data_IF_172516915754
#
_entry.id   IF_172516915754
#
_cell.length_a   1.000
_cell.length_b   1.000
_cell.length_c   1.000
_cell.angle_alpha   90.00
_cell.angle_beta   90.00
_cell.angle_gamma   90.00
#
_symmetry.space_group_name_H-M   'P 1'
#
loop_
_entity.id
_entity.type
_entity.pdbx_description
1 polymer ?
#
# COMPACT_ATOMS: atom_id res chain seq x y z
N UNK A 1 21.24 -17.28 -30.12
CA UNK A 1 21.21 -16.71 -28.87
C UNK A 1 20.61 -15.27 -29.14
N UNK A 2 19.37 -14.96 -28.10
CA UNK A 2 18.57 -14.24 -27.65
C UNK A 2 18.06 -14.94 -26.23
N UNK A 3 18.93 -14.13 -25.68
CA UNK A 3 18.35 -14.14 -23.61
C UNK A 3 17.12 -13.07 -23.69
N UNK A 4 16.29 -13.23 -23.86
CA UNK A 4 14.77 -12.82 -23.48
C UNK A 4 14.94 -13.34 -22.13
N UNK A 5 15.37 -12.45 -20.59
CA UNK A 5 14.61 -12.34 -19.45
C UNK A 5 13.47 -13.27 -19.32
N UNK A 6 13.93 -14.32 -18.30
CA UNK A 6 13.09 -14.87 -17.08
C UNK A 6 13.32 -13.65 -16.11
N UNK A 7 12.41 -12.75 -16.13
CA UNK A 7 11.92 -11.67 -15.28
C UNK A 7 10.76 -12.70 -14.91
N UNK A 8 11.04 -13.87 -13.80
CA UNK A 8 9.79 -14.04 -12.95
C UNK A 8 9.52 -13.05 -12.29
N UNK A 9 8.37 -12.60 -12.21
CA UNK A 9 7.65 -11.68 -11.45
C UNK A 9 7.29 -12.69 -10.51
N UNK A 10 7.87 -12.63 -9.41
CA UNK A 10 7.51 -13.66 -8.17
C UNK A 10 6.35 -13.23 -7.77
N UNK A 11 4.90 -13.79 -8.26
CA UNK A 11 3.65 -13.25 -8.12
C UNK A 11 3.90 -12.82 -6.82
N UNK A 12 3.36 -11.72 -5.99
CA UNK A 12 3.00 -11.37 -4.61
C UNK A 12 1.90 -11.97 -4.48
N UNK A 13 1.73 -13.10 -3.88
CA UNK A 13 0.62 -13.52 -3.86
C UNK A 13 -0.52 -12.90 -2.56
N UNK A 14 0.69 -12.37 -1.76
CA UNK A 14 0.27 -12.21 -0.07
C UNK A 14 0.82 -10.89 0.27
N UNK A 15 0.52 -10.17 1.11
CA UNK A 15 1.02 -9.02 2.05
C UNK A 15 2.20 -9.21 3.11
N UNK A 16 2.30 -10.71 2.81
CA UNK A 16 3.28 -11.73 4.21
C UNK A 16 4.61 -11.35 3.18
N UNK A 17 4.55 -11.86 1.67
CA UNK A 17 5.46 -11.84 0.82
C UNK A 17 5.78 -10.16 0.35
N UNK A 18 4.97 -9.47 0.44
CA UNK A 18 4.97 -8.23 0.08
C UNK A 18 5.83 -7.37 0.93
N UNK A 19 5.43 -7.03 2.40
CA UNK A 19 5.92 -6.93 3.13
C UNK A 19 7.05 -6.57 3.17
N UNK A 20 8.00 -8.10 3.23
CA UNK A 20 9.96 -8.38 2.98
C UNK A 20 10.06 -7.38 1.95
N UNK A 21 9.74 -7.01 0.71
CA UNK A 21 10.03 -6.86 -0.65
C UNK A 21 9.64 -5.39 -0.97
N UNK A 22 8.91 -5.23 -0.82
CA UNK A 22 7.75 -3.69 -0.92
C UNK A 22 7.47 -2.82 0.21
N UNK A 23 8.30 -2.46 0.59
CA UNK A 23 7.80 -1.95 1.90
C UNK A 23 6.92 -0.30 2.17
N UNK A 24 6.64 0.12 0.55
CA UNK A 24 5.48 0.65 0.35
C UNK A 24 4.50 0.20 -0.64
N UNK A 25 3.30 0.75 -0.68
CA UNK A 25 1.99 0.55 -1.48
C UNK A 25 2.04 1.70 -2.07
N UNK A 26 1.57 2.25 -3.03
CA UNK A 26 0.82 3.34 -3.64
C UNK A 26 -0.08 3.02 -4.23
N UNK A 27 -1.93 3.84 -3.77
CA UNK A 27 -2.60 3.43 -3.70
C UNK A 27 -3.34 4.53 -4.90
N UNK A 28 -3.58 4.45 -6.19
CA UNK A 28 -4.11 5.50 -6.56
C UNK A 28 -5.76 4.99 -7.08
N UNK A 29 -6.36 6.63 -6.59
CA UNK A 29 -8.08 6.08 -6.75
C UNK A 29 -8.15 6.59 -8.16
N UNK A 30 -9.64 6.53 -8.53
CA UNK A 30 -10.17 6.83 -9.91
C UNK A 30 -10.21 8.17 -10.03
N UNK A 31 -10.92 8.88 -8.70
CA UNK A 31 -11.23 10.56 -8.36
C UNK A 31 -9.88 11.15 -8.14
N UNK A 32 -8.57 10.70 -9.13
CA UNK A 32 -7.38 11.36 -9.11
C UNK A 32 -6.23 11.77 -7.39
N UNK A 33 -7.05 10.95 -6.61
CA UNK A 33 -5.72 10.68 -5.64
C UNK A 33 -5.23 9.94 -5.39
N UNK A 34 -4.12 10.14 -5.22
CA UNK A 34 -2.99 9.22 -5.18
C UNK A 34 -2.31 9.37 -3.48
N UNK A 35 -2.79 7.61 -2.54
CA UNK A 35 -1.72 7.82 -1.32
C UNK A 35 -0.63 7.09 -1.12
N UNK A 36 -0.09 7.03 -0.29
CA UNK A 36 1.48 5.98 -0.49
C UNK A 36 0.51 5.84 1.35
N UNK A 37 1.08 4.24 1.23
CA UNK A 37 1.05 3.11 2.31
C UNK A 37 1.85 2.29 2.53
N UNK A 38 2.63 2.17 4.31
CA UNK A 38 3.19 1.13 4.44
C UNK A 38 2.89 0.17 4.44
N UNK A 39 3.23 -0.79 3.77
CA UNK A 39 2.67 -1.86 3.52
C UNK A 39 2.39 -2.88 4.71
N UNK A 40 3.32 -2.67 5.66
CA UNK A 40 3.82 -3.64 7.07
C UNK A 40 2.60 -3.20 7.43
N UNK A 41 2.36 -1.74 7.64
CA UNK A 41 1.06 -1.35 8.72
C UNK A 41 -0.38 -1.66 7.98
N UNK A 42 -0.34 -1.96 6.36
CA UNK A 42 -1.72 -2.22 5.93
C UNK A 42 -2.03 -3.91 6.04
N UNK A 43 -0.83 -4.36 6.41
CA UNK A 43 -0.99 -5.90 6.42
C UNK A 43 -1.40 -6.37 7.62
N UNK A 44 -0.49 -5.59 8.91
CA UNK A 44 -1.14 -5.46 9.90
C UNK A 44 -2.77 -5.26 10.58
N UNK A 45 -3.23 -4.74 9.90
CA UNK A 45 -4.60 -3.98 9.77
C UNK A 45 -5.78 -5.02 8.93
N UNK A 46 -5.34 -5.73 7.53
CA UNK A 46 -5.57 -6.06 7.23
C UNK A 46 -5.81 -8.06 7.60
N UNK A 47 -4.49 -8.29 6.99
CA UNK A 47 -4.25 -9.77 7.17
C UNK A 47 -2.81 -9.87 6.77
N UNK A 48 -1.88 -10.65 7.07
CA UNK A 48 -0.59 -10.73 6.21
C UNK A 48 -1.11 -11.76 4.87
N UNK A 49 -2.01 -12.64 5.07
CA UNK A 49 -2.36 -13.90 3.92
C UNK A 49 -3.31 -13.60 2.90
N UNK A 50 -3.36 -11.87 3.28
CA UNK A 50 -4.42 -11.57 2.08
C UNK A 50 -3.77 -10.99 0.83
N UNK A 51 -4.14 -10.85 -0.32
CA UNK A 51 -3.43 -10.09 -1.47
C UNK A 51 -3.94 -8.46 -1.29
N UNK A 52 -2.28 -8.12 -1.82
CA UNK A 52 -2.50 -6.67 -1.87
C UNK A 52 -3.43 -5.42 -2.73
N UNK A 53 -3.33 -6.32 -3.99
CA UNK A 53 -4.47 -6.17 -4.78
C UNK A 53 -5.37 -6.21 -4.54
N UNK A 54 -5.81 -6.65 -3.54
CA UNK A 54 -7.82 -6.92 -3.22
C UNK A 54 -7.93 -6.44 -1.93
N UNK A 55 -7.11 -5.14 -1.39
CA UNK A 55 -7.61 -4.26 -0.50
C UNK A 55 -8.97 -3.40 -1.00
N UNK A 56 -9.91 -3.90 -0.03
CA UNK A 56 -11.09 -2.92 0.06
C UNK A 56 -10.78 -1.37 0.78
N UNK A 57 -9.90 -0.55 -0.23
CA UNK A 57 -9.43 0.67 -0.36
C UNK A 57 -10.74 1.78 -0.41
N UNK A 58 -11.08 2.80 0.40
CA UNK A 58 -12.26 3.81 0.43
C UNK A 58 -11.26 4.72 0.60
N UNK A 59 -11.36 6.23 -0.54
CA UNK A 59 -11.08 7.31 -0.61
C UNK A 59 -12.10 7.86 0.50
N UNK A 60 -11.16 9.06 0.92
CA UNK A 60 -12.16 10.21 1.84
C UNK A 60 -12.69 11.02 0.88
N UNK A 61 -12.01 11.49 -0.14
CA UNK A 61 -13.24 12.06 -1.11
C UNK A 61 -14.31 11.63 -1.75
N UNK A 62 -14.46 10.27 -2.75
CA UNK A 62 -14.78 9.55 -3.25
C UNK A 62 -15.56 9.16 -2.46
N UNK A 63 -15.49 8.60 -1.34
CA UNK A 63 -15.97 7.06 -0.50
C UNK A 63 -15.99 5.83 -1.43
N UNK A 64 -15.13 6.02 -2.27
CA UNK A 64 -14.94 4.44 -2.97
C UNK A 64 -16.60 4.45 -4.35
N UNK A 65 -17.04 5.46 -4.28
CA UNK A 65 -18.11 5.94 -5.63
C UNK A 65 -17.27 5.46 -6.99
N UNK A 66 -16.23 6.11 -7.24
CA UNK A 66 -15.72 6.00 -8.61
C UNK A 66 -14.51 4.83 -9.21
N UNK A 67 -15.11 3.80 -8.61
CA UNK A 67 -14.79 2.69 -8.95
C UNK A 67 -13.27 1.75 -8.03
N UNK A 68 -13.08 1.00 -8.79
CA UNK A 68 -11.84 0.22 -8.25
C UNK A 68 -10.36 1.07 -8.18
N UNK A 69 -10.16 1.15 -6.90
CA UNK A 69 -8.59 1.76 -6.84
C UNK A 69 -7.30 1.51 -7.35
N UNK A 70 -6.32 1.63 -8.31
CA UNK A 70 -5.10 0.71 -8.66
C UNK A 70 -4.21 0.79 -7.46
N UNK A 71 -3.38 -0.53 -7.13
CA UNK A 71 -2.64 -0.68 -6.23
C UNK A 71 -1.33 -1.30 -6.75
N UNK A 72 -0.02 -0.24 -6.44
CA UNK A 72 0.88 -0.46 -7.14
C UNK A 72 1.94 -0.56 -5.45
N UNK A 73 2.54 -1.78 -5.65
CA UNK A 73 4.17 -2.16 -4.63
C UNK A 73 5.09 -1.75 -5.13
N UNK A 74 6.06 -0.60 -4.43
CA UNK A 74 6.84 -0.01 -4.83
C UNK A 74 8.13 -0.46 -4.10
N UNK A 75 8.88 -1.44 -5.03
CA UNK A 75 10.54 -1.56 -4.14
C UNK A 75 11.15 -0.28 -4.07
N UNK A 76 11.08 0.27 -2.82
CA UNK A 76 12.08 1.61 -2.56
C UNK A 76 12.55 1.80 -1.66
N UNK A 77 14.05 2.41 -1.60
CA UNK A 77 14.89 2.15 0.21
C UNK A 77 13.91 3.37 0.80
N UNK A 78 13.38 3.14 1.67
CA UNK A 78 12.97 3.69 2.43
C UNK A 78 13.64 5.15 3.03
N UNK A 79 14.92 4.64 3.40
CA UNK A 79 16.15 5.96 3.71
C UNK A 79 16.01 6.77 2.35
N UNK A 80 16.35 6.55 1.14
CA UNK A 80 16.89 7.29 -0.04
C UNK A 80 14.79 8.42 -0.66
N UNK A 81 13.99 7.89 0.36
CA UNK A 81 12.56 8.34 -0.41
C UNK A 81 12.71 9.99 -0.07
N UNK A 82 12.19 10.85 -1.49
CA UNK A 82 11.53 11.82 -1.07
C UNK A 82 10.58 12.19 -0.49
N UNK A 83 11.08 12.88 1.32
CA UNK A 83 10.10 13.06 2.28
C UNK A 83 8.25 13.38 1.57
N UNK A 84 8.22 12.21 1.52
CA UNK A 84 6.52 11.72 1.02
C UNK A 84 5.55 11.44 2.29
N UNK A 85 4.21 12.04 1.77
CA UNK A 85 3.40 11.96 2.71
C UNK A 85 3.39 10.36 2.92
N UNK A 86 3.41 9.67 3.79
CA UNK A 86 2.50 8.08 3.75
C UNK A 86 1.49 8.18 4.86
N UNK A 87 0.33 7.25 4.19
CA UNK A 87 -0.25 7.05 5.00
C UNK A 87 -0.70 6.02 6.34
N UNK A 88 -0.43 6.61 7.60
CA UNK A 88 -0.11 5.48 8.70
C UNK A 88 -1.98 5.29 9.54
N UNK A 89 -1.90 4.16 10.02
CA UNK A 89 -2.64 3.93 10.77
C UNK A 89 -2.91 4.49 12.18
N UNK A 90 -3.80 5.28 12.68
CA UNK A 90 -3.63 5.88 13.89
C UNK A 90 -4.61 5.14 15.09
N UNK A 91 -4.04 4.69 15.83
CA UNK A 91 -4.85 3.94 16.83
C UNK A 91 -5.09 4.65 17.23
N UNK A 92 -6.44 5.48 17.63
CA UNK A 92 -6.97 6.54 19.06
C UNK A 92 -7.23 5.60 20.12
N UNK A 93 -6.95 4.35 20.43
CA UNK A 93 -7.49 3.84 21.76
C UNK A 93 -7.65 2.21 21.77
N UNK A 94 -7.95 1.36 22.41
CA UNK A 94 -8.28 -0.06 22.41
C UNK A 94 -9.24 -0.46 22.28
N UNK A 95 -10.26 0.72 21.88
CA UNK A 95 -12.01 0.42 21.19
C UNK A 95 -12.17 1.21 20.09
N UNK A 96 -11.53 2.39 18.90
CA UNK A 96 -11.75 3.04 18.27
C UNK A 96 -11.41 2.90 17.12
N UNK A 97 -11.69 2.62 16.02
CA UNK A 97 -11.91 2.79 14.72
C UNK A 97 -10.21 2.92 14.32
N UNK A 98 -9.41 2.20 13.79
CA UNK A 98 -7.94 2.59 13.18
C UNK A 98 -8.52 3.97 12.18
N UNK A 99 -7.72 5.20 12.35
CA UNK A 99 -8.20 6.60 11.62
C UNK A 99 -6.74 6.60 11.06
N UNK A 100 -6.63 6.08 9.70
CA UNK A 100 -5.31 6.85 8.65
C UNK A 100 -5.17 8.03 8.84
N UNK A 101 -3.87 8.92 9.26
CA UNK A 101 -3.31 9.78 8.78
C UNK A 101 -2.52 10.08 7.78
N UNK A 102 -2.51 10.90 7.31
CA UNK A 102 -1.32 11.40 6.19
C UNK A 102 -0.18 12.12 6.86
N UNK A 103 1.18 10.98 7.39
CA UNK A 103 2.39 11.45 7.92
C UNK A 103 3.33 11.92 7.12
N UNK A 104 4.23 12.85 6.87
CA UNK A 104 5.56 12.84 6.41
C UNK A 104 6.33 12.10 6.33
N UNK A 105 6.77 11.24 5.80
CA UNK A 105 8.24 10.53 6.45
C UNK A 105 9.18 11.55 6.21
N UNK A 106 9.93 11.55 7.63
CA UNK A 106 11.65 12.14 7.91
C UNK A 106 12.46 12.33 7.58
#
# INVERSE_FOLDING_TARGET
MSSYFYGMTKTIWTFGDAVRRFPLMRVDCPCGNAGFFNTMEVAGETSYERDPHNVAFRCRECKGQSGRPKIQLLEVDVDRLPKVGVWRPVKMGRNQPTVWSLQRLR
#
